data_IF_838778935278
#
_entry.id   IF_838778935278
#
_cell.length_a   1.000
_cell.length_b   1.000
_cell.length_c   1.000
_cell.angle_alpha   90.00
_cell.angle_beta   90.00
_cell.angle_gamma   90.00
#
_symmetry.space_group_name_H-M   'P 1'
#
loop_
_entity.id
_entity.type
_entity.pdbx_description
1 polymer ?
#
# COMPACT_ATOMS: atom_id res chain seq x y z
N UNK A 1 63.47 -0.21 -19.31
CA UNK A 1 61.70 -0.47 -19.58
C UNK A 1 60.66 -0.78 -19.21
N UNK A 2 59.77 0.57 -19.46
CA UNK A 2 58.58 0.74 -18.64
C UNK A 2 57.25 -0.10 -19.41
N UNK A 3 56.28 -1.13 -19.16
CA UNK A 3 55.39 -1.77 -19.39
C UNK A 3 54.42 -0.83 -19.84
N UNK A 4 53.75 -0.71 -20.92
CA UNK A 4 51.92 0.45 -20.78
C UNK A 4 50.98 -0.24 -19.74
N UNK A 5 51.01 0.78 -18.62
CA UNK A 5 49.71 0.82 -17.89
C UNK A 5 48.52 0.41 -18.55
N UNK A 6 47.54 -0.20 -18.44
CA UNK A 6 46.45 -0.51 -19.34
C UNK A 6 45.50 0.06 -18.67
N UNK A 7 44.77 1.48 -18.48
CA UNK A 7 43.78 2.11 -18.13
C UNK A 7 42.77 0.99 -17.82
N UNK A 8 42.13 0.51 -16.77
CA UNK A 8 40.62 -0.19 -17.27
C UNK A 8 40.04 1.09 -17.33
N UNK A 9 38.98 1.10 -18.41
CA UNK A 9 37.84 2.10 -19.13
C UNK A 9 36.82 1.60 -17.70
N UNK A 10 36.32 2.61 -16.62
CA UNK A 10 34.98 2.71 -15.56
C UNK A 10 33.64 1.84 -17.37
N UNK A 11 33.63 0.53 -16.57
CA UNK A 11 32.13 0.15 -16.97
C UNK A 11 31.10 0.39 -17.18
N UNK A 12 30.24 1.46 -18.08
CA UNK A 12 29.54 2.09 -18.27
C UNK A 12 28.39 1.11 -17.46
N UNK A 13 27.58 1.66 -16.52
CA UNK A 13 26.45 1.33 -15.88
C UNK A 13 25.19 0.70 -16.80
N UNK A 14 24.58 -0.43 -17.32
CA UNK A 14 23.83 -0.53 -18.00
C UNK A 14 22.75 0.23 -17.72
N UNK A 15 22.36 0.73 -18.58
CA UNK A 15 21.22 1.78 -18.53
C UNK A 15 19.79 0.84 -18.26
N UNK A 16 18.98 1.17 -17.12
CA UNK A 16 18.10 0.69 -17.05
C UNK A 16 16.55 0.71 -17.29
N UNK A 17 15.76 -0.37 -18.31
CA UNK A 17 15.02 0.00 -18.71
C UNK A 17 13.97 1.15 -18.43
N UNK A 18 13.26 1.53 -19.59
CA UNK A 18 12.43 2.41 -19.28
C UNK A 18 11.20 2.44 -17.57
N UNK A 19 10.93 1.35 -18.30
CA UNK A 19 9.60 1.01 -16.67
C UNK A 19 10.48 0.93 -15.25
N UNK A 20 11.84 0.28 -15.35
CA UNK A 20 12.27 -0.36 -14.14
C UNK A 20 12.82 1.75 -13.35
N UNK A 21 13.18 2.51 -14.58
CA UNK A 21 13.71 3.54 -14.37
C UNK A 21 12.96 4.52 -13.39
N UNK A 22 11.22 4.29 -14.39
CA UNK A 22 10.00 4.93 -14.15
C UNK A 22 10.07 4.50 -12.63
N UNK A 23 9.80 3.40 -12.11
CA UNK A 23 9.50 2.60 -10.64
C UNK A 23 10.63 2.99 -9.76
N UNK A 24 12.03 3.09 -10.10
CA UNK A 24 13.04 4.01 -9.17
C UNK A 24 12.82 5.41 -9.04
N UNK A 25 11.71 6.21 -9.54
CA UNK A 25 12.08 7.98 -9.59
C UNK A 25 11.09 7.35 -8.88
N UNK A 26 9.85 6.99 -8.87
CA UNK A 26 8.80 6.97 -8.08
C UNK A 26 8.93 6.64 -6.47
N UNK A 27 9.87 5.31 -6.67
CA UNK A 27 9.68 4.67 -5.22
C UNK A 27 10.79 6.24 -4.96
N UNK A 28 12.09 6.56 -5.31
CA UNK A 28 12.54 7.95 -4.54
C UNK A 28 11.53 9.15 -4.33
N UNK A 29 10.75 9.50 -5.09
CA UNK A 29 9.91 10.33 -4.95
C UNK A 29 8.96 10.83 -3.79
N UNK A 30 8.39 9.11 -2.97
CA UNK A 30 7.58 8.97 -2.65
C UNK A 30 8.23 9.70 -0.81
N UNK A 31 9.17 9.27 -0.45
CA UNK A 31 9.51 9.90 0.83
C UNK A 31 9.44 11.49 0.85
N UNK A 32 9.61 12.11 -0.32
CA UNK A 32 9.64 13.64 -0.25
C UNK A 32 8.23 14.06 -0.27
N UNK A 33 7.59 13.22 -1.21
CA UNK A 33 5.79 13.90 -1.22
C UNK A 33 5.22 13.30 0.07
N UNK A 34 5.68 12.49 0.76
CA UNK A 34 5.01 12.53 2.40
C UNK A 34 5.97 13.81 3.12
N UNK A 35 6.94 14.35 2.90
CA UNK A 35 7.37 15.42 3.73
C UNK A 35 7.08 16.82 3.16
N UNK A 36 6.86 17.05 1.79
CA UNK A 36 6.52 18.25 1.11
C UNK A 36 5.31 18.22 0.30
N UNK A 37 4.79 16.92 0.49
CA UNK A 37 3.29 17.24 -0.53
C UNK A 37 3.74 17.17 -2.01
N UNK A 38 2.73 17.67 -3.04
CA UNK A 38 2.78 18.27 -4.16
C UNK A 38 3.73 19.17 -4.12
N UNK A 39 4.74 19.99 -3.27
CA UNK A 39 5.04 21.35 -3.22
C UNK A 39 6.88 20.74 -4.11
N UNK A 40 6.79 19.63 -3.67
CA UNK A 40 8.00 18.69 -4.33
C UNK A 40 8.72 19.38 -5.41
N UNK A 41 10.07 19.59 -5.61
CA UNK A 41 10.41 19.93 -6.96
C UNK A 41 11.33 19.09 -7.33
N UNK A 42 11.62 19.26 -9.05
CA UNK A 42 12.11 18.39 -9.61
C UNK A 42 13.52 17.99 -9.21
N UNK A 43 14.45 18.61 -8.98
CA UNK A 43 15.73 18.77 -8.43
C UNK A 43 15.88 18.08 -7.18
N UNK A 44 14.77 18.04 -6.27
CA UNK A 44 15.21 17.68 -5.11
C UNK A 44 14.55 16.00 -5.28
N UNK A 45 13.58 15.48 -6.46
CA UNK A 45 13.65 14.12 -6.45
C UNK A 45 14.59 13.91 -7.80
N UNK A 46 15.50 14.88 -8.48
CA UNK A 46 16.34 14.14 -9.38
C UNK A 46 17.39 13.97 -8.11
N UNK A 47 17.83 14.45 -7.37
CA UNK A 47 18.57 14.39 -6.51
C UNK A 47 18.39 12.84 -5.19
N UNK A 48 17.34 12.85 -4.77
CA UNK A 48 17.21 11.78 -4.33
C UNK A 48 17.32 10.33 -5.07
N UNK A 49 16.53 10.43 -6.41
CA UNK A 49 17.23 9.64 -7.25
C UNK A 49 18.34 9.11 -7.69
N UNK A 50 19.04 10.02 -7.73
CA UNK A 50 20.46 9.89 -7.38
C UNK A 50 20.92 10.21 -9.42
N UNK A 51 20.16 10.89 -10.04
CA UNK A 51 20.15 11.07 -11.53
C UNK A 51 19.43 12.76 -11.83
N UNK A 52 19.84 12.62 -13.18
CA UNK A 52 20.27 14.64 -13.70
C UNK A 52 18.58 14.97 -13.92
N UNK A 53 18.29 16.03 -13.39
CA UNK A 53 16.81 16.57 -13.51
C UNK A 53 16.14 16.03 -14.71
N UNK A 54 16.70 16.59 -16.32
CA UNK A 54 16.52 16.36 -17.23
C UNK A 54 16.46 14.54 -17.26
N UNK A 55 16.95 14.08 -16.66
CA UNK A 55 16.15 12.27 -17.11
C UNK A 55 15.14 12.12 -16.26
N UNK A 56 14.12 13.18 -15.18
CA UNK A 56 13.30 13.12 -15.04
C UNK A 56 11.97 13.33 -15.94
N UNK A 57 12.05 14.45 -16.37
CA UNK A 57 11.67 14.46 -17.13
C UNK A 57 11.45 13.83 -18.71
N UNK A 58 12.65 12.83 -18.87
CA UNK A 58 12.67 12.00 -20.06
C UNK A 58 11.15 10.92 -19.51
N UNK A 59 11.37 10.54 -18.10
CA UNK A 59 10.36 9.31 -17.92
C UNK A 59 9.11 10.07 -17.52
N UNK A 60 9.10 11.20 -17.17
CA UNK A 60 7.50 11.70 -17.01
C UNK A 60 7.53 13.20 -17.92
N UNK A 61 6.20 13.37 -18.44
CA UNK A 61 6.08 14.58 -19.10
C UNK A 61 6.09 16.01 -18.52
N UNK A 62 5.60 15.95 -16.76
CA UNK A 62 5.70 16.70 -15.98
C UNK A 62 5.68 16.52 -14.67
N UNK A 63 5.87 17.26 -13.42
CA UNK A 63 5.59 16.80 -12.23
C UNK A 63 4.65 16.17 -11.89
N UNK A 64 3.15 16.59 -12.12
CA UNK A 64 2.23 16.18 -11.82
C UNK A 64 1.95 14.41 -12.30
N UNK A 65 2.29 14.39 -13.74
CA UNK A 65 2.36 12.94 -13.89
C UNK A 65 2.94 11.83 -13.01
N UNK A 66 4.54 12.43 -12.64
CA UNK A 66 5.12 11.61 -11.51
C UNK A 66 4.46 11.75 -10.26
N UNK A 67 3.72 12.60 -9.74
CA UNK A 67 3.16 12.73 -7.99
C UNK A 67 1.54 11.68 -8.26
N UNK A 68 1.10 11.73 -9.84
CA UNK A 68 0.19 10.69 -9.90
C UNK A 68 0.60 9.37 -9.88
N UNK A 69 1.83 8.88 -10.61
CA UNK A 69 2.40 7.78 -10.61
C UNK A 69 2.81 7.38 -9.13
N UNK A 70 3.19 8.07 -8.06
CA UNK A 70 3.52 7.85 -6.79
C UNK A 70 2.07 7.64 -6.21
N UNK A 71 1.28 8.57 -6.24
CA UNK A 71 0.39 8.06 -5.82
C UNK A 71 -0.79 6.60 -6.02
N UNK A 72 -1.03 6.39 -7.49
CA UNK A 72 -1.14 4.96 -8.35
C UNK A 72 -0.07 4.23 -7.26
N UNK A 73 1.41 4.22 -7.34
CA UNK A 73 1.71 3.52 -6.37
C UNK A 73 1.49 2.58 -5.36
N UNK A 74 1.19 3.69 -4.43
CA UNK A 74 0.40 4.67 -2.75
C UNK A 74 -0.35 3.66 -2.95
N UNK A 75 -1.64 3.45 -3.53
CA UNK A 75 -3.19 2.70 -3.53
C UNK A 75 -2.79 1.49 -4.26
N UNK A 76 -1.65 0.96 -5.22
CA UNK A 76 -1.83 -0.56 -5.34
C UNK A 76 -1.57 -1.78 -4.67
N UNK A 77 -3.04 -2.57 -5.02
CA UNK A 77 -3.65 -3.54 -4.24
C UNK A 77 -2.07 -4.44 -4.02
N UNK A 78 -1.29 -5.02 -4.65
CA UNK A 78 -0.11 -6.19 -4.74
C UNK A 78 0.06 -5.78 -3.35
N UNK A 79 1.24 -4.90 -2.69
CA UNK A 79 1.94 -5.16 -1.74
C UNK A 79 0.95 -5.80 -0.74
N UNK A 80 -0.59 -5.22 -0.19
CA UNK A 80 -1.41 -6.23 0.44
C UNK A 80 -1.71 -7.42 0.30
N UNK A 81 -2.07 -7.70 -0.92
CA UNK A 81 -2.36 -9.35 -1.23
C UNK A 81 -1.19 -10.11 -1.27
N UNK A 82 0.04 -9.48 -1.02
CA UNK A 82 1.03 -10.05 -0.70
C UNK A 82 1.38 -10.08 0.75
N UNK A 83 0.96 -9.23 1.46
CA UNK A 83 1.34 -9.30 2.67
C UNK A 83 -0.26 -10.28 3.67
N UNK A 84 -1.28 -10.04 2.92
CA UNK A 84 -2.40 -11.06 3.62
C UNK A 84 -1.76 -12.24 3.30
N UNK A 85 -1.32 -12.97 2.08
CA UNK A 85 -0.92 -14.44 1.49
C UNK A 85 0.34 -14.56 2.47
N UNK A 86 0.68 -13.77 3.16
CA UNK A 86 1.81 -14.13 3.67
C UNK A 86 1.67 -14.67 4.83
N UNK A 87 0.25 -14.62 5.68
CA UNK A 87 -0.14 -14.62 6.88
C UNK A 87 -0.22 -16.48 6.95
N UNK A 88 0.22 -17.36 8.02
CA UNK A 88 0.94 -18.37 7.58
C UNK A 88 -0.70 -19.44 8.00
N UNK A 89 -0.73 -20.27 6.87
CA UNK A 89 -1.79 -21.10 7.35
C UNK A 89 -2.05 -22.24 8.22
N UNK A 90 -2.95 -22.34 8.80
CA UNK A 90 -3.27 -23.30 10.12
C UNK A 90 -3.00 -22.13 11.40
N UNK A 91 -2.82 -21.19 11.30
CA UNK A 91 -3.34 -20.54 12.63
C UNK A 91 -5.21 -20.18 12.68
N UNK A 92 -4.98 -20.63 14.39
CA UNK A 92 -6.32 -20.59 14.41
C UNK A 92 -7.19 -19.47 14.03
N UNK A 93 -8.69 -19.57 13.38
CA UNK A 93 -9.39 -18.47 12.34
C UNK A 93 -9.44 -16.56 13.00
N UNK A 94 -9.54 -17.02 14.29
CA UNK A 94 -9.30 -15.52 15.39
C UNK A 94 -8.15 -14.56 14.96
N UNK A 95 -6.77 -15.92 14.66
CA UNK A 95 -5.47 -15.23 15.26
C UNK A 95 -5.46 -15.02 13.91
N UNK A 96 -5.37 -15.29 12.44
CA UNK A 96 -5.89 -15.45 11.01
C UNK A 96 -6.50 -14.08 10.10
N UNK A 97 -7.33 -13.72 11.39
CA UNK A 97 -8.41 -12.47 11.28
C UNK A 97 -7.90 -11.34 12.06
N UNK A 98 -7.23 -11.53 13.13
CA UNK A 98 -6.19 -10.70 13.63
C UNK A 98 -5.37 -9.96 13.18
N UNK A 99 -3.82 -11.07 12.66
CA UNK A 99 -3.12 -10.77 11.65
C UNK A 99 -4.02 -9.89 10.24
N UNK A 100 -4.64 -10.21 9.32
CA UNK A 100 -5.18 -9.37 8.40
C UNK A 100 -5.68 -8.57 8.71
N UNK A 101 -5.91 -8.02 9.87
CA UNK A 101 -6.12 -6.73 10.25
C UNK A 101 -5.43 -5.72 10.56
N UNK A 102 -4.56 -6.38 11.21
CA UNK A 102 -2.95 -5.55 11.46
C UNK A 102 -2.78 -5.19 9.68
N UNK A 103 -2.53 -5.97 9.21
CA UNK A 103 -1.89 -5.85 7.57
C UNK A 103 -3.02 -4.63 7.26
N UNK A 104 -4.33 -4.81 7.35
CA UNK A 104 -5.04 -4.21 6.46
C UNK A 104 -5.02 -2.29 7.34
N UNK A 105 -4.83 -2.87 8.51
CA UNK A 105 -4.96 -1.22 9.24
C UNK A 105 -4.02 -0.34 8.72
N UNK A 106 -2.55 -0.81 9.06
CA UNK A 106 -1.35 -0.29 8.81
C UNK A 106 -1.47 0.19 7.20
N UNK A 107 -2.15 -0.49 6.35
CA UNK A 107 -2.73 -0.20 4.60
C UNK A 107 -2.97 1.34 4.32
N UNK A 108 -4.25 1.18 5.39
CA UNK A 108 -5.20 2.52 5.39
C UNK A 108 -4.62 3.45 5.87
N UNK A 109 -3.50 3.08 6.67
CA UNK A 109 -2.93 4.57 7.42
C UNK A 109 -1.91 5.10 6.32
N UNK A 110 -0.70 3.95 5.84
CA UNK A 110 -0.06 4.33 4.89
C UNK A 110 -0.18 5.20 3.85
N UNK A 111 -2.01 4.84 3.33
CA UNK A 111 -2.73 5.51 1.92
C UNK A 111 -3.43 6.61 2.69
N UNK A 112 -3.67 7.00 3.61
CA UNK A 112 -3.97 8.39 4.50
C UNK A 112 -2.89 8.75 4.08
N UNK A 113 -1.93 8.93 4.97
CA UNK A 113 -0.28 9.84 5.23
C UNK A 113 0.07 10.22 3.16
N UNK A 114 -0.47 9.44 2.38
CA UNK A 114 0.17 9.75 1.28
C UNK A 114 -0.82 10.67 0.40
N UNK A 115 -1.83 9.91 0.64
CA UNK A 115 -3.18 11.19 0.44
C UNK A 115 -3.38 12.43 0.56
N UNK A 116 -3.20 12.46 1.86
CA UNK A 116 -3.68 13.46 3.05
C UNK A 116 -1.91 14.50 2.49
N UNK A 117 -1.27 14.18 2.03
CA UNK A 117 -0.18 15.06 1.81
C UNK A 117 0.27 16.04 0.51
N UNK A 118 -1.37 15.62 -0.09
CA UNK A 118 -1.15 16.35 -1.77
C UNK A 118 -2.07 17.17 -2.14
N UNK A 119 -2.24 17.72 -2.64
CA UNK A 119 -3.89 18.60 -3.08
C UNK A 119 -4.87 18.04 -3.28
N UNK A 120 -6.34 18.16 -3.03
CA UNK A 120 -7.72 17.49 -3.57
C UNK A 120 -7.44 16.77 -5.15
N UNK A 121 -7.16 17.89 -5.94
CA UNK A 121 -7.12 17.52 -6.98
C UNK A 121 -6.50 16.38 -7.68
N UNK A 122 -5.50 15.83 -7.12
CA UNK A 122 -5.01 14.82 -7.72
C UNK A 122 -5.97 13.35 -7.25
N UNK A 123 -6.37 13.73 -5.84
CA UNK A 123 -7.45 12.51 -5.56
C UNK A 123 -8.74 12.20 -6.23
N UNK A 124 -9.04 12.92 -7.59
CA UNK A 124 -9.94 12.73 -8.53
C UNK A 124 -9.15 12.11 -9.25
N UNK A 125 -7.82 12.04 -9.74
CA UNK A 125 -7.07 11.44 -11.01
C UNK A 125 -6.92 10.08 -10.69
N UNK A 126 -6.84 9.57 -9.49
CA UNK A 126 -6.21 8.45 -8.58
C UNK A 126 -7.44 7.69 -7.72
N UNK A 127 -8.67 7.81 -8.18
CA UNK A 127 -10.02 7.43 -8.02
C UNK A 127 -10.05 6.16 -8.60
N UNK A 128 -10.35 5.08 -7.34
CA UNK A 128 -10.41 3.78 -8.35
C UNK A 128 -11.85 2.89 -7.37
N UNK A 129 -12.16 2.16 -7.77
CA UNK A 129 -13.00 0.95 -6.72
C UNK A 129 -11.98 0.32 -5.72
N UNK A 130 -12.30 0.13 -5.01
CA UNK A 130 -11.55 -1.15 -3.67
C UNK A 130 -11.91 -2.18 -4.32
N UNK A 131 -10.84 -3.02 -4.73
CA UNK A 131 -10.80 -4.35 -5.73
C UNK A 131 -11.11 -5.63 -4.30
N UNK A 132 -11.67 -6.24 -4.79
CA UNK A 132 -11.78 -7.71 -3.84
C UNK A 132 -10.67 -8.31 -3.36
N UNK A 133 -10.41 -8.48 -2.35
CA UNK A 133 -8.43 -9.44 -1.95
C UNK A 133 -8.96 -10.50 -1.94
N UNK A 134 -7.95 -11.78 -3.11
CA UNK A 134 -8.26 -13.10 -3.20
C UNK A 134 -7.31 -13.96 -1.52
N UNK A 135 -6.39 -12.97 -1.19
CA UNK A 135 -5.61 -13.56 0.06
C UNK A 135 -6.99 -13.49 1.24
N UNK A 136 -7.35 -12.65 1.40
CA UNK A 136 -8.54 -12.37 2.37
C UNK A 136 -9.67 -13.36 2.36
N UNK A 137 -10.03 -13.90 1.13
CA UNK A 137 -11.06 -14.60 0.37
C UNK A 137 -10.70 -15.89 0.77
N UNK A 138 -9.26 -16.49 0.61
CA UNK A 138 -9.15 -17.60 0.91
C UNK A 138 -8.91 -17.76 2.13
N UNK A 139 -8.25 -16.68 2.99
CA UNK A 139 -8.29 -16.78 5.00
C UNK A 139 -9.75 -17.47 5.56
N UNK A 140 -11.22 -16.55 5.07
CA UNK A 140 -12.36 -17.05 4.86
C UNK A 140 -12.40 -18.50 4.61
N UNK A 141 -12.66 -19.09 3.38
CA UNK A 141 -12.47 -20.20 2.66
C UNK A 141 -12.08 -21.19 3.20
N UNK A 142 -11.15 -21.05 4.39
CA UNK A 142 -10.33 -21.58 4.43
C UNK A 142 -10.77 -22.19 6.24
N UNK A 143 -11.92 -21.59 6.47
CA UNK A 143 -12.56 -21.64 7.71
C UNK A 143 -14.36 -21.60 7.53
N UNK A 144 -14.95 -21.82 5.96
CA UNK A 144 -16.08 -21.63 5.84
C UNK A 144 -17.35 -22.40 6.26
N UNK A 145 -16.92 -23.03 7.56
CA UNK A 145 -17.37 -23.75 8.69
C UNK A 145 -17.94 -23.06 9.66
N UNK A 146 -17.05 -21.84 9.83
CA UNK A 146 -17.37 -20.88 11.09
C UNK A 146 -18.02 -19.93 10.77
N UNK A 147 -18.49 -19.29 9.50
CA UNK A 147 -19.47 -18.24 8.68
C UNK A 147 -20.36 -18.60 8.52
N UNK A 148 -21.18 -17.71 8.24
CA UNK A 148 -22.79 -17.60 7.89
C UNK A 148 -22.98 -17.33 6.65
N UNK A 149 -21.96 -16.41 6.12
CA UNK A 149 -22.21 -15.85 4.98
C UNK A 149 -21.07 -16.52 4.43
N UNK A 150 -20.86 -16.33 2.20
CA UNK A 150 -20.01 -16.97 1.40
C UNK A 150 -18.70 -15.64 1.95
N UNK A 151 -17.49 -16.40 2.01
CA UNK A 151 -16.33 -15.90 2.10
C UNK A 151 -15.59 -14.60 1.60
N UNK A 152 -16.37 -14.21 0.24
CA UNK A 152 -15.85 -13.27 -0.54
C UNK A 152 -16.94 -12.10 0.33
N UNK A 153 -18.39 -12.25 0.81
CA UNK A 153 -19.22 -11.21 1.34
C UNK A 153 -18.12 -11.15 3.21
N UNK A 154 -17.84 -12.54 3.45
CA UNK A 154 -16.76 -12.10 4.84
C UNK A 154 -15.60 -10.92 4.86
N UNK A 155 -15.36 -11.42 3.78
CA UNK A 155 -13.72 -10.61 3.57
C UNK A 155 -14.32 -9.13 2.91
N UNK A 156 -14.93 -8.71 2.43
CA UNK A 156 -15.85 -7.62 1.93
C UNK A 156 -16.25 -6.70 3.47
N UNK A 157 -17.13 -7.48 4.24
CA UNK A 157 -17.46 -6.95 5.55
C UNK A 157 -16.11 -6.44 6.47
N UNK A 158 -15.26 -7.52 6.84
CA UNK A 158 -14.61 -7.55 7.64
C UNK A 158 -13.35 -5.84 7.07
N UNK A 159 -13.31 -5.71 5.85
CA UNK A 159 -12.26 -5.32 5.27
C UNK A 159 -12.95 -3.22 5.40
N UNK A 160 -14.41 -3.60 4.97
CA UNK A 160 -15.30 -2.20 5.58
C UNK A 160 -15.22 -1.82 7.06
N UNK A 161 -15.42 -2.96 7.60
CA UNK A 161 -14.73 -3.01 9.59
C UNK A 161 -13.70 -2.23 9.76
N UNK A 162 -12.64 -2.49 9.31
CA UNK A 162 -11.72 -2.34 9.52
C UNK A 162 -11.30 -0.92 8.89
N UNK A 163 -11.29 -0.52 7.89
CA UNK A 163 -11.59 1.02 7.01
C UNK A 163 -12.19 1.85 8.00
N UNK A 164 -13.64 1.59 8.38
CA UNK A 164 -14.38 2.41 9.33
C UNK A 164 -13.90 3.01 10.43
N UNK A 165 -13.16 1.64 11.13
CA UNK A 165 -12.69 2.17 12.39
C UNK A 165 -10.86 2.29 12.63
N UNK A 166 -10.36 2.80 11.41
CA UNK A 166 -8.50 3.38 11.29
C UNK A 166 -8.81 4.17 10.35
N UNK A 167 -9.71 4.49 9.81
CA UNK A 167 -8.90 5.83 8.98
C UNK A 167 -9.21 7.06 9.81
N UNK A 168 -8.20 8.02 9.96
CA UNK A 168 -8.11 9.28 10.68
C UNK A 168 -9.47 10.19 10.55
N UNK A 169 -9.93 10.02 9.55
CA UNK A 169 -11.71 11.28 9.20
C UNK A 169 -12.98 10.05 9.76
N UNK A 170 -12.09 8.73 10.55
CA UNK A 170 -13.75 8.24 10.43
C UNK A 170 -13.59 7.84 12.24
N UNK A 171 -12.17 7.76 12.60
CA UNK A 171 -11.65 7.25 14.02
C UNK A 171 -10.78 7.98 14.36
N UNK A 172 -10.85 8.61 15.99
CA UNK A 172 -9.78 9.11 16.45
C UNK A 172 -8.77 8.51 16.75
N UNK A 173 -9.10 6.96 17.13
CA UNK A 173 -8.04 5.90 17.42
C UNK A 173 -8.14 4.72 16.57
N UNK A 174 -7.17 3.93 16.09
CA UNK A 174 -7.37 2.45 15.76
C UNK A 174 -8.31 1.78 16.77
N UNK A 175 -9.40 1.05 16.04
CA UNK A 175 -9.68 -0.22 16.83
C UNK A 175 -8.40 -0.97 17.05
N UNK A 176 -8.43 -2.04 18.49
CA UNK A 176 -7.57 -2.88 18.31
C UNK A 176 -7.90 -4.13 17.52
N UNK A 177 -6.69 -4.87 16.94
CA UNK A 177 -7.35 -5.83 16.25
C UNK A 177 -8.18 -6.97 16.53
N UNK A 178 -7.61 -7.35 17.96
CA UNK A 178 -8.79 -8.77 19.18
C UNK A 178 -10.05 -8.04 18.82
N UNK A 179 -10.08 -6.75 19.67
CA UNK A 179 -11.32 -6.16 19.58
C UNK A 179 -12.23 -6.34 18.43
N UNK A 180 -11.39 -5.86 17.45
CA UNK A 180 -12.43 -5.60 15.54
C UNK A 180 -12.87 -7.00 15.33
N UNK A 181 -11.97 -7.52 15.45
CA UNK A 181 -11.96 -9.55 15.36
C UNK A 181 -13.41 -10.14 16.17
N UNK A 182 -13.43 -9.50 17.70
CA UNK A 182 -14.33 -10.04 18.49
C UNK A 182 -15.81 -9.51 17.99
N UNK A 183 -15.62 -8.00 17.70
CA UNK A 183 -16.92 -7.21 16.82
C UNK A 183 -17.64 -7.85 15.90
N UNK A 184 -16.47 -8.15 14.98
CA UNK A 184 -16.76 -8.76 13.96
C UNK A 184 -17.42 -10.19 13.28
N UNK A 185 -16.57 -11.21 14.34
CA UNK A 185 -17.33 -12.62 15.09
C UNK A 185 -19.09 -12.67 15.89
N UNK A 186 -18.95 -11.57 17.00
CA UNK A 186 -19.96 -11.50 17.48
C UNK A 186 -21.06 -10.63 17.53
N UNK A 187 -20.56 -9.39 17.27
CA UNK A 187 -21.52 -8.62 17.09
C UNK A 187 -21.42 -7.42 18.49
N UNK A 188 -22.58 -6.63 18.44
CA UNK A 188 -22.61 -5.80 19.37
C UNK A 188 -23.75 -5.99 20.38
N UNK A 189 -24.52 -7.32 19.90
CA UNK A 189 -25.77 -7.87 20.77
C UNK A 189 -25.19 -8.60 21.81
N UNK A 190 -26.20 -8.75 22.94
CA UNK A 190 -25.94 -9.12 23.83
C UNK A 190 -25.84 -10.62 24.15
N UNK A 191 -24.84 -11.18 24.55
CA UNK A 191 -24.67 -12.76 24.97
C UNK A 191 -25.78 -13.84 25.20
N UNK A 192 -26.72 -12.96 26.04
CA UNK A 192 -27.83 -14.09 26.56
C UNK A 192 -28.95 -14.44 25.79
N UNK A 193 -29.11 -13.68 24.20
CA UNK A 193 -30.32 -13.83 23.68
C UNK A 193 -29.92 -14.72 22.56
N UNK A 194 -29.00 -15.73 22.71
CA UNK A 194 -28.68 -16.65 21.36
C UNK A 194 -29.32 -17.93 21.96
N UNK A 195 -30.44 -18.48 22.06
CA UNK A 195 -31.02 -19.65 22.57
C UNK A 195 -31.94 -19.65 21.28
#
# INVERSE_FOLDING_TARGET
MSGPETAIKPRRATALPPDERRSMIVAATLPLVLEHGDRVTSRQIAEAAGIAEGTVFRAFADKDELIVAVLEAAIDPQPLEQALAGIPPGLPFEKALEAAVVVMQQRVIDIWRVMSSVSTRFHELTRRPIADSDALVRIFAAHADRIRVEPIEAARLLRQLTLSTTHPMLADEPRSPDSLVQLFLHGIGDKERAC
#
